data_IF_007860959367
#
_entry.id   IF_007860959367
#
_cell.length_a   1.000
_cell.length_b   1.000
_cell.length_c   1.000
_cell.angle_alpha   90.00
_cell.angle_beta   90.00
_cell.angle_gamma   90.00
#
_symmetry.space_group_name_H-M   'P 1'
#
loop_
_entity.id
_entity.type
_entity.pdbx_description
1 polymer ?
#
# COMPACT_ATOMS: atom_id res chain seq x y z
N UNK A 1 9.53 -22.14 27.13
CA UNK A 1 10.56 -21.74 26.23
C UNK A 1 10.67 -21.77 25.05
N UNK A 2 10.22 -20.69 24.41
CA UNK A 2 9.99 -20.38 22.79
C UNK A 2 10.87 -19.58 22.53
N UNK A 3 12.03 -20.51 21.40
CA UNK A 3 13.05 -20.00 20.73
C UNK A 3 12.06 -19.68 19.38
N UNK A 4 12.69 -17.89 19.77
CA UNK A 4 11.99 -17.17 17.74
C UNK A 4 13.05 -17.70 16.74
N UNK A 5 12.38 -18.10 15.73
CA UNK A 5 13.44 -17.86 14.76
C UNK A 5 12.92 -16.84 13.91
N UNK A 6 14.36 -15.82 13.98
CA UNK A 6 14.72 -14.81 13.05
C UNK A 6 16.18 -15.64 11.67
N UNK A 7 15.61 -15.36 10.83
CA UNK A 7 17.51 -15.74 10.14
C UNK A 7 18.05 -14.52 10.28
N UNK A 8 19.29 -14.96 10.36
CA UNK A 8 20.72 -13.70 10.10
C UNK A 8 20.50 -12.84 9.18
N UNK A 9 20.58 -11.61 9.60
CA UNK A 9 21.29 -10.74 8.09
C UNK A 9 22.36 -11.03 7.32
N UNK A 10 23.21 -11.96 7.57
CA UNK A 10 24.19 -12.70 7.06
C UNK A 10 23.89 -13.39 5.78
N UNK A 11 22.80 -13.97 5.75
CA UNK A 11 21.94 -14.94 4.46
C UNK A 11 21.44 -13.94 3.37
N UNK A 12 21.29 -12.53 3.45
CA UNK A 12 21.56 -11.67 2.24
C UNK A 12 22.63 -11.49 1.30
N UNK A 13 23.93 -11.55 1.93
CA UNK A 13 25.20 -10.88 1.59
C UNK A 13 25.46 -12.16 0.64
N UNK A 14 24.97 -13.33 0.93
CA UNK A 14 25.65 -14.36 0.73
C UNK A 14 25.19 -14.86 -0.99
N UNK A 15 23.70 -14.24 -1.02
CA UNK A 15 23.03 -14.41 -2.54
C UNK A 15 24.29 -13.54 -3.37
N UNK A 16 24.41 -12.45 -3.18
CA UNK A 16 24.75 -11.27 -4.26
C UNK A 16 26.25 -11.97 -4.46
N UNK A 17 27.12 -12.51 -3.37
CA UNK A 17 28.39 -13.17 -3.50
C UNK A 17 28.44 -13.95 -4.45
N UNK A 18 27.49 -15.13 -4.43
CA UNK A 18 26.92 -16.26 -6.09
C UNK A 18 26.35 -15.63 -6.71
N UNK A 19 26.14 -15.01 -7.56
CA UNK A 19 25.37 -13.97 -8.40
C UNK A 19 26.85 -13.85 -8.77
N UNK A 20 27.84 -13.35 -7.74
CA UNK A 20 29.00 -12.77 -8.47
C UNK A 20 30.19 -13.42 -8.88
N UNK A 21 30.35 -14.59 -7.99
CA UNK A 21 31.06 -15.40 -8.56
C UNK A 21 30.90 -16.21 -10.16
N UNK A 22 29.46 -17.37 -9.87
CA UNK A 22 28.95 -17.28 -10.81
C UNK A 22 29.07 -16.25 -12.33
N UNK A 23 28.72 -15.31 -12.06
CA UNK A 23 29.43 -13.84 -13.04
C UNK A 23 30.45 -14.38 -13.92
N UNK A 24 31.77 -14.18 -12.97
CA UNK A 24 33.14 -14.35 -13.11
C UNK A 24 33.76 -15.54 -13.49
N UNK A 25 33.14 -16.69 -13.50
CA UNK A 25 33.21 -17.99 -14.22
C UNK A 25 33.06 -18.02 -15.29
N UNK A 26 32.09 -17.46 -15.99
CA UNK A 26 31.16 -17.18 -17.09
C UNK A 26 31.88 -16.09 -17.65
N UNK A 27 32.31 -15.25 -17.26
CA UNK A 27 33.33 -14.04 -17.88
C UNK A 27 34.64 -14.47 -18.57
N UNK A 28 35.02 -15.13 -17.32
CA UNK A 28 36.65 -15.65 -17.85
C UNK A 28 36.71 -16.82 -19.13
N UNK A 29 35.57 -17.46 -19.34
CA UNK A 29 35.58 -18.57 -20.54
C UNK A 29 35.14 -17.66 -21.52
N UNK A 30 34.06 -16.52 -21.56
CA UNK A 30 33.58 -15.96 -23.05
C UNK A 30 35.06 -14.51 -22.43
N UNK A 31 35.46 -14.20 -22.02
CA UNK A 31 37.07 -13.35 -22.23
C UNK A 31 38.17 -14.40 -22.89
N UNK A 32 38.22 -15.56 -22.68
CA UNK A 32 39.39 -16.20 -23.33
C UNK A 32 38.97 -16.35 -24.76
N UNK A 33 37.87 -16.30 -25.64
CA UNK A 33 38.06 -16.30 -26.68
C UNK A 33 38.22 -14.97 -27.34
N UNK A 34 37.72 -13.89 -26.79
CA UNK A 34 37.64 -12.49 -27.11
C UNK A 34 38.48 -11.60 -26.67
N UNK A 35 39.81 -12.25 -25.73
CA UNK A 35 40.67 -11.15 -24.88
C UNK A 35 41.48 -10.37 -25.91
N UNK A 36 41.80 -10.94 -27.05
CA UNK A 36 43.13 -10.91 -28.05
C UNK A 36 41.85 -9.30 -28.82
N UNK A 37 40.57 -9.31 -29.02
CA UNK A 37 39.87 -8.76 -29.79
C UNK A 37 39.64 -7.20 -28.63
N UNK A 38 39.74 -8.15 -27.61
CA UNK A 38 39.29 -6.79 -26.43
C UNK A 38 40.81 -5.85 -25.94
N UNK A 39 42.06 -6.37 -26.08
CA UNK A 39 43.10 -6.32 -25.72
C UNK A 39 43.67 -4.47 -26.80
N UNK A 40 43.21 -5.30 -28.14
CA UNK A 40 43.58 -4.23 -29.10
C UNK A 40 42.30 -3.10 -29.32
N UNK A 41 41.24 -3.50 -28.82
CA UNK A 41 40.47 -2.34 -28.24
C UNK A 41 41.14 -1.08 -27.13
N UNK A 42 41.35 -1.67 -25.95
CA UNK A 42 41.68 -1.04 -25.29
C UNK A 42 42.98 -0.38 -25.38
N UNK A 43 43.99 -0.74 -25.88
CA UNK A 43 45.30 -0.43 -26.47
C UNK A 43 44.24 1.10 -27.39
N UNK A 44 44.08 0.90 -28.30
CA UNK A 44 43.06 2.04 -28.94
C UNK A 44 42.21 3.05 -28.37
N UNK A 45 41.76 2.46 -27.12
CA UNK A 45 41.09 3.60 -25.96
C UNK A 45 42.02 4.39 -25.19
N UNK A 46 43.58 3.65 -25.00
CA UNK A 46 44.20 4.39 -24.19
C UNK A 46 44.93 5.38 -24.91
N UNK A 47 44.94 5.05 -26.35
CA UNK A 47 45.91 5.78 -27.42
C UNK A 47 44.80 6.90 -27.47
N UNK A 48 43.39 7.07 -27.79
CA UNK A 48 42.82 8.11 -28.25
C UNK A 48 41.88 8.73 -27.15
N UNK A 49 41.87 8.42 -26.42
CA UNK A 49 41.55 8.68 -25.53
C UNK A 49 41.83 8.38 -23.52
N UNK A 50 43.06 8.50 -23.61
CA UNK A 50 43.58 8.20 -22.00
C UNK A 50 43.51 7.28 -21.27
N UNK A 51 42.31 6.14 -21.86
CA UNK A 51 41.62 5.33 -20.97
C UNK A 51 42.39 4.38 -20.58
N UNK A 52 43.32 3.89 -19.25
CA UNK A 52 44.25 2.80 -18.85
C UNK A 52 42.96 1.68 -19.36
N UNK A 53 44.01 0.07 -19.74
CA UNK A 53 43.30 -1.00 -19.78
C UNK A 53 42.77 -1.29 -18.88
N UNK A 54 42.96 -1.41 -17.72
CA UNK A 54 41.86 -1.56 -16.03
C UNK A 54 40.49 -0.90 -16.39
N UNK A 55 41.01 0.42 -16.61
CA UNK A 55 39.13 1.10 -16.64
C UNK A 55 38.43 1.11 -17.83
N UNK A 56 39.20 0.41 -19.12
CA UNK A 56 38.69 -0.11 -20.47
C UNK A 56 37.75 -0.81 -19.95
N UNK A 57 38.71 -2.32 -19.74
CA UNK A 57 37.84 -3.73 -19.27
C UNK A 57 37.06 -3.60 -18.17
N UNK A 58 37.30 -2.30 -17.06
CA UNK A 58 35.83 -2.70 -15.82
C UNK A 58 35.17 -1.71 -16.61
N UNK A 59 35.02 -0.38 -17.65
CA UNK A 59 33.87 -0.29 -18.44
C UNK A 59 33.43 -1.12 -19.40
N UNK A 60 34.09 -2.02 -19.81
CA UNK A 60 33.18 -2.57 -20.81
C UNK A 60 32.44 -4.23 -19.95
N UNK A 61 33.41 -4.47 -19.20
CA UNK A 61 33.05 -5.58 -18.56
C UNK A 61 31.70 -5.35 -17.52
N UNK A 62 31.51 -3.98 -17.17
CA UNK A 62 30.53 -3.34 -16.54
C UNK A 62 29.28 -3.28 -17.52
N UNK A 63 29.50 -2.72 -18.75
CA UNK A 63 28.54 -2.67 -19.98
C UNK A 63 28.27 -3.56 -20.46
N UNK A 64 29.29 -4.19 -20.97
CA UNK A 64 28.41 -5.59 -21.69
C UNK A 64 28.14 -6.89 -20.77
N UNK A 65 28.15 -6.57 -19.59
CA UNK A 65 27.62 -7.32 -18.39
C UNK A 65 26.50 -6.97 -17.27
N UNK A 66 26.24 -5.50 -17.50
CA UNK A 66 24.89 -4.95 -17.00
C UNK A 66 23.99 -4.44 -18.20
N UNK A 67 24.44 -3.94 -19.48
CA UNK A 67 23.80 -4.20 -20.71
C UNK A 67 23.04 -5.23 -21.34
N UNK A 68 23.77 -6.62 -20.76
CA UNK A 68 22.93 -7.55 -20.95
C UNK A 68 21.92 -7.54 -21.08
N UNK A 69 20.82 -7.54 -21.39
CA UNK A 69 19.42 -7.85 -21.62
C UNK A 69 18.98 -8.81 -20.55
N UNK A 70 18.63 -8.40 -19.48
CA UNK A 70 18.36 -9.21 -18.32
C UNK A 70 18.38 -10.38 -18.63
N UNK A 71 19.60 -11.10 -18.64
CA UNK A 71 19.82 -12.54 -19.79
C UNK A 71 18.75 -13.51 -19.31
N UNK A 72 17.55 -13.86 -20.33
CA UNK A 72 16.61 -14.35 -20.00
C UNK A 72 16.38 -15.80 -19.56
N UNK A 73 15.63 -16.02 -18.89
CA UNK A 73 15.83 -17.68 -18.18
C UNK A 73 16.43 -18.45 -19.01
N UNK A 74 17.85 -19.00 -19.37
CA UNK A 74 18.31 -19.74 -19.91
C UNK A 74 18.00 -21.10 -19.41
N UNK A 75 17.85 -22.14 -20.30
CA UNK A 75 17.52 -23.65 -20.48
C UNK A 75 18.20 -24.51 -18.73
N UNK A 76 19.06 -24.09 -19.16
CA UNK A 76 20.35 -24.45 -18.50
C UNK A 76 19.72 -24.25 -16.76
N UNK A 77 19.82 -22.73 -16.82
CA UNK A 77 19.50 -22.20 -15.24
C UNK A 77 17.92 -22.86 -14.92
N UNK A 78 17.30 -23.19 -15.86
CA UNK A 78 15.89 -23.41 -15.29
C UNK A 78 15.61 -24.60 -14.98
N UNK A 79 16.38 -25.88 -15.82
CA UNK A 79 16.97 -27.25 -15.37
C UNK A 79 17.59 -27.03 -14.07
N UNK A 80 18.77 -26.38 -13.53
CA UNK A 80 18.90 -26.35 -12.40
C UNK A 80 18.27 -25.99 -10.92
N UNK A 81 17.41 -25.15 -11.25
CA UNK A 81 16.72 -24.39 -10.55
C UNK A 81 15.50 -25.67 -10.35
N UNK A 82 15.04 -26.06 -11.22
CA UNK A 82 14.21 -27.29 -11.08
C UNK A 82 14.46 -28.40 -9.96
N UNK A 83 16.12 -28.54 -10.79
CA UNK A 83 16.55 -29.78 -10.14
C UNK A 83 17.06 -29.48 -8.46
N UNK A 84 17.60 -28.60 -8.33
CA UNK A 84 17.32 -28.17 -6.77
C UNK A 84 16.31 -28.05 -5.75
N UNK A 85 14.61 -27.87 -6.82
CA UNK A 85 13.04 -27.37 -5.95
C UNK A 85 12.91 -28.94 -5.89
N UNK A 86 13.34 -30.00 -7.09
CA UNK A 86 12.75 -31.48 -6.55
C UNK A 86 13.73 -32.23 -5.67
N UNK A 87 14.85 -31.55 -5.33
CA UNK A 87 15.98 -32.03 -4.37
C UNK A 87 14.96 -31.78 -2.72
N UNK A 88 14.97 -30.65 -2.71
CA UNK A 88 14.27 -30.43 -1.49
C UNK A 88 12.65 -30.83 -1.00
N UNK A 89 11.92 -31.07 -2.12
CA UNK A 89 10.81 -31.89 -1.99
C UNK A 89 10.94 -33.15 -1.78
N UNK A 90 12.08 -34.12 -2.48
CA UNK A 90 11.99 -34.87 -1.99
C UNK A 90 12.74 -35.37 -0.91
N UNK A 91 13.65 -34.55 0.11
CA UNK A 91 14.21 -34.61 1.55
C UNK A 91 12.64 -33.98 2.19
N UNK A 92 11.96 -33.13 2.09
CA UNK A 92 10.75 -32.57 2.85
C UNK A 92 9.94 -34.28 2.98
N UNK A 93 9.65 -35.04 1.89
CA UNK A 93 8.87 -36.24 1.26
C UNK A 93 9.77 -37.47 2.00
N UNK A 94 11.05 -37.06 2.57
CA UNK A 94 11.86 -38.11 3.27
C UNK A 94 12.77 -39.19 2.45
N UNK A 95 12.22 -39.00 0.87
CA UNK A 95 13.04 -39.61 -0.46
C UNK A 95 14.36 -39.63 -0.11
N UNK A 96 15.02 -38.36 0.17
CA UNK A 96 16.39 -38.37 0.47
C UNK A 96 16.68 -38.20 2.12
N UNK A 97 18.15 -38.56 2.55
CA UNK A 97 18.28 -38.28 3.75
C UNK A 97 19.56 -37.14 4.25
N UNK A 98 19.86 -36.92 2.98
CA UNK A 98 20.81 -35.39 3.46
C UNK A 98 20.07 -34.31 2.72
N UNK A 99 20.08 -33.12 3.80
CA UNK A 99 19.25 -32.40 3.50
C UNK A 99 19.89 -31.46 2.47
N UNK A 100 19.62 -30.96 0.89
CA UNK A 100 20.39 -30.31 0.24
C UNK A 100 20.77 -29.39 0.37
N UNK A 101 20.24 -27.91 1.63
CA UNK A 101 21.10 -27.37 1.99
C UNK A 101 20.60 -26.06 1.00
N UNK A 102 21.68 -24.75 1.27
CA UNK A 102 21.05 -24.12 0.33
C UNK A 102 22.10 -24.13 -0.90
N UNK A 103 21.02 -23.22 -1.71
CA UNK A 103 21.64 -23.35 -3.56
C UNK A 103 23.45 -23.76 -3.81
N UNK A 104 23.78 -22.73 -3.23
CA UNK A 104 25.43 -22.98 -3.32
C UNK A 104 26.25 -24.11 -3.20
N UNK A 105 25.80 -24.85 -1.72
CA UNK A 105 25.86 -25.49 -1.53
C UNK A 105 25.14 -27.33 -2.11
N UNK A 106 24.45 -27.15 -2.31
CA UNK A 106 23.85 -28.20 -3.03
C UNK A 106 24.57 -27.96 -5.07
N UNK A 107 24.57 -27.07 -5.32
CA UNK A 107 24.78 -26.41 -6.86
C UNK A 107 26.45 -27.76 -7.12
N UNK A 108 27.92 -27.39 -6.44
CA UNK A 108 28.94 -28.16 -6.43
C UNK A 108 28.72 -29.56 -6.63
N UNK A 109 27.77 -29.83 -5.63
CA UNK A 109 27.46 -31.41 -5.10
C UNK A 109 26.91 -32.22 -6.49
N UNK A 110 26.30 -31.69 -6.82
CA UNK A 110 24.57 -32.40 -7.95
C UNK A 110 24.85 -31.51 -9.31
N UNK A 111 26.40 -31.18 -10.05
CA UNK A 111 26.74 -30.19 -10.51
C UNK A 111 26.97 -31.58 -12.03
N UNK A 112 27.78 -32.35 -11.73
CA UNK A 112 27.69 -33.30 -12.34
C UNK A 112 26.60 -34.26 -12.90
N UNK A 113 25.50 -34.97 -12.13
CA UNK A 113 24.77 -35.12 -12.39
C UNK A 113 23.52 -34.13 -13.18
N UNK A 114 23.55 -33.22 -12.88
CA UNK A 114 22.38 -31.77 -13.80
C UNK A 114 23.08 -31.90 -14.81
N UNK A 115 24.89 -31.75 -15.27
CA UNK A 115 24.91 -31.54 -16.54
C UNK A 115 24.75 -32.87 -17.43
N UNK A 116 24.74 -34.11 -16.91
CA UNK A 116 24.47 -35.02 -17.93
C UNK A 116 22.96 -35.66 -17.78
N UNK A 117 22.30 -34.86 -16.66
CA UNK A 117 20.61 -34.72 -17.16
C UNK A 117 20.55 -33.94 -18.45
N UNK A 118 20.99 -32.68 -18.24
CA UNK A 118 20.65 -32.00 -19.41
C UNK A 118 21.10 -31.99 -20.73
N UNK A 119 22.09 -32.82 -20.58
CA UNK A 119 22.81 -33.14 -22.41
C UNK A 119 21.83 -34.18 -22.26
N UNK A 120 21.30 -35.27 -21.49
CA UNK A 120 20.34 -36.11 -21.72
C UNK A 120 18.89 -36.00 -21.94
N UNK A 121 18.86 -34.30 -22.17
CA UNK A 121 17.31 -33.83 -22.31
C UNK A 121 16.67 -33.63 -23.70
N UNK A 122 16.05 -33.94 -24.66
CA UNK A 122 15.43 -33.07 -25.80
C UNK A 122 15.29 -31.92 -25.63
N UNK A 123 15.15 -31.16 -27.21
CA UNK A 123 14.76 -29.85 -26.91
C UNK A 123 14.08 -29.38 -26.30
N UNK A 124 12.71 -29.91 -26.74
CA UNK A 124 10.90 -30.29 -25.84
C UNK A 124 11.17 -30.53 -24.54
N UNK A 125 12.32 -31.34 -24.34
CA UNK A 125 11.91 -31.40 -22.41
C UNK A 125 12.78 -30.01 -22.16
N UNK A 126 13.87 -29.40 -22.68
CA UNK A 126 14.23 -28.36 -21.63
C UNK A 126 13.60 -27.00 -21.98
N UNK A 127 12.54 -26.77 -23.38
CA UNK A 127 11.28 -25.57 -23.09
C UNK A 127 10.44 -26.18 -21.91
N UNK A 128 10.18 -27.15 -22.04
CA UNK A 128 9.33 -27.86 -20.57
C UNK A 128 10.17 -27.21 -19.52
N UNK A 129 11.00 -27.61 -19.28
CA UNK A 129 11.88 -26.97 -17.55
C UNK A 129 11.44 -25.54 -17.96
N UNK A 130 11.66 -24.81 -19.02
CA UNK A 130 11.44 -23.26 -18.51
C UNK A 130 10.51 -23.03 -18.43
N UNK A 131 9.03 -23.68 -19.11
CA UNK A 131 7.60 -23.13 -18.57
C UNK A 131 7.64 -23.82 -17.12
N UNK A 132 7.96 -25.01 -16.46
CA UNK A 132 7.87 -25.55 -15.09
C UNK A 132 8.49 -24.26 -14.15
N UNK A 133 10.02 -24.09 -14.57
CA UNK A 133 10.25 -22.65 -13.72
C UNK A 133 9.67 -21.89 -13.54
N UNK A 134 9.20 -21.21 -14.70
CA UNK A 134 8.35 -20.05 -14.85
C UNK A 134 7.05 -20.18 -13.97
N UNK A 135 6.23 -21.17 -14.56
CA UNK A 135 4.80 -21.39 -13.60
C UNK A 135 5.12 -21.55 -11.98
N UNK A 136 6.44 -22.58 -11.45
CA UNK A 136 6.63 -22.51 -10.07
C UNK A 136 6.87 -21.09 -9.52
N UNK A 137 7.80 -20.50 -10.15
CA UNK A 137 8.75 -18.79 -10.03
C UNK A 137 7.12 -18.30 -10.13
N UNK A 138 5.98 -18.06 -10.57
CA UNK A 138 5.00 -17.10 -10.58
C UNK A 138 4.17 -17.58 -9.25
N UNK A 139 3.61 -19.01 -8.71
CA UNK A 139 2.98 -19.36 -8.07
C UNK A 139 4.06 -19.25 -6.39
N UNK A 140 5.28 -18.93 -6.82
CA UNK A 140 5.82 -19.26 -5.70
C UNK A 140 5.98 -17.51 -5.43
N UNK A 141 5.97 -16.63 -6.42
CA UNK A 141 6.19 -15.23 -6.16
C UNK A 141 4.74 -14.83 -5.46
N UNK A 142 3.79 -15.56 -6.07
CA UNK A 142 2.02 -15.32 -5.15
C UNK A 142 2.28 -15.82 -3.81
N UNK A 143 3.15 -16.99 -3.44
CA UNK A 143 2.38 -17.32 -1.99
C UNK A 143 3.59 -16.83 -1.55
N UNK A 144 5.55 -16.34 -1.73
CA UNK A 144 5.96 -15.54 -0.76
C UNK A 144 5.74 -14.23 -0.39
N UNK A 145 5.24 -13.87 -1.52
CA UNK A 145 4.28 -12.41 -1.62
C UNK A 145 3.33 -12.76 -0.27
N UNK A 146 2.31 -13.36 0.13
CA UNK A 146 1.16 -14.13 1.07
C UNK A 146 2.34 -14.49 2.33
N UNK A 147 2.87 -15.18 2.26
CA UNK A 147 3.75 -15.75 3.60
C UNK A 147 4.92 -14.59 4.30
N UNK A 148 5.66 -13.52 3.66
CA UNK A 148 6.13 -12.42 3.76
C UNK A 148 5.15 -11.89 4.99
N UNK A 149 5.46 -12.08 5.96
CA UNK A 149 4.86 -11.21 7.67
C UNK A 149 5.37 -9.74 6.88
N UNK A 150 4.37 -9.02 7.03
CA UNK A 150 4.78 -7.64 7.10
C UNK A 150 4.97 -7.23 8.51
N UNK A 151 6.82 -7.14 8.28
CA UNK A 151 7.56 -6.73 9.20
C UNK A 151 8.27 -5.31 8.74
N UNK A 152 8.93 -4.90 9.96
CA UNK A 152 9.40 -3.20 9.72
C UNK A 152 9.98 -3.49 8.71
N UNK A 153 10.98 -4.63 8.48
CA UNK A 153 12.35 -4.33 7.39
C UNK A 153 11.84 -4.62 6.02
N UNK A 154 10.50 -4.96 5.89
CA UNK A 154 9.94 -5.14 4.28
C UNK A 154 9.86 -3.69 4.25
N UNK A 155 9.16 -2.80 4.86
CA UNK A 155 8.65 -1.43 4.50
C UNK A 155 10.05 -0.71 4.53
N UNK A 156 11.25 -0.58 5.39
CA UNK A 156 12.37 0.06 5.17
C UNK A 156 13.15 -0.18 3.93
N UNK A 157 12.88 -1.46 3.64
CA UNK A 157 13.52 -2.16 2.12
C UNK A 157 12.77 -1.14 0.56
N UNK A 158 11.15 -1.55 0.75
CA UNK A 158 10.65 -0.89 0.03
C UNK A 158 11.00 0.62 -0.38
N UNK A 159 11.17 1.46 1.14
CA UNK A 159 10.95 2.47 0.55
C UNK A 159 12.32 2.98 0.37
N UNK A 160 13.65 2.25 1.11
CA UNK A 160 15.05 3.01 0.62
C UNK A 160 15.46 2.57 -0.72
N UNK A 161 14.58 1.89 -1.33
CA UNK A 161 14.05 1.60 -2.96
C UNK A 161 13.68 2.22 -3.43
N UNK A 162 12.37 2.84 -3.23
CA UNK A 162 11.97 4.09 -3.47
C UNK A 162 12.98 5.17 -3.61
N UNK A 163 13.45 5.64 -3.02
CA UNK A 163 14.16 6.64 -2.57
C UNK A 163 15.56 6.14 -3.32
N UNK A 164 16.27 5.32 -3.74
CA UNK A 164 17.18 5.22 -4.76
C UNK A 164 16.75 5.54 -6.00
N UNK A 165 15.27 5.09 -6.53
CA UNK A 165 14.87 5.37 -7.74
C UNK A 165 14.53 6.77 -8.15
N UNK A 166 13.91 7.55 -6.83
CA UNK A 166 13.49 9.17 -7.37
C UNK A 166 15.12 9.95 -7.59
N UNK A 167 16.23 9.24 -6.61
CA UNK A 167 17.60 10.01 -6.63
C UNK A 167 17.85 9.86 -8.41
N UNK A 168 17.66 8.78 -8.63
CA UNK A 168 17.94 8.35 -10.20
C UNK A 168 16.99 9.28 -11.10
N UNK A 169 15.85 9.15 -11.28
CA UNK A 169 14.95 10.80 -11.50
C UNK A 169 15.27 11.54 -11.58
N UNK A 170 15.97 12.27 -10.34
CA UNK A 170 16.41 13.52 -10.22
C UNK A 170 17.25 13.49 -11.05
N UNK A 171 18.50 12.80 -11.04
CA UNK A 171 19.93 12.98 -11.47
C UNK A 171 19.50 12.73 -13.32
N UNK A 172 18.60 12.01 -13.61
CA UNK A 172 18.09 12.19 -15.12
C UNK A 172 17.66 13.65 -15.55
N UNK A 173 16.93 14.50 -14.58
CA UNK A 173 15.93 15.26 -15.05
C UNK A 173 17.29 16.40 -14.53
N UNK A 174 17.90 16.26 -13.92
CA UNK A 174 18.96 17.34 -14.01
C UNK A 174 19.91 17.28 -15.13
N UNK A 175 20.48 16.02 -15.68
CA UNK A 175 21.98 15.76 -16.99
C UNK A 175 20.95 15.48 -18.09
N UNK A 176 19.89 15.43 -18.32
CA UNK A 176 19.51 15.24 -19.65
C UNK A 176 17.84 15.77 -19.58
N UNK A 177 17.52 16.65 -19.04
CA UNK A 177 16.18 17.23 -18.96
C UNK A 177 15.09 16.87 -19.01
N UNK A 178 15.39 15.25 -18.56
CA UNK A 178 13.89 14.25 -18.82
C UNK A 178 12.87 14.38 -17.92
N UNK A 179 11.86 14.51 -17.59
CA UNK A 179 10.83 14.76 -16.94
C UNK A 179 9.75 13.18 -16.67
N UNK A 180 9.69 13.33 -15.46
CA UNK A 180 9.45 11.73 -14.91
C UNK A 180 8.29 11.84 -13.88
N UNK A 181 7.55 10.83 -14.08
CA UNK A 181 6.03 10.49 -12.71
C UNK A 181 6.59 9.47 -12.16
N UNK A 182 6.37 8.57 -10.99
CA UNK A 182 6.64 7.40 -10.54
C UNK A 182 5.69 7.87 -9.51
N UNK A 183 4.83 6.31 -9.38
CA UNK A 183 3.74 5.89 -8.15
C UNK A 183 4.08 4.69 -8.11
N UNK A 184 3.58 4.76 -6.81
CA UNK A 184 4.41 3.32 -6.37
C UNK A 184 3.03 2.90 -5.30
N UNK A 185 2.28 2.02 -5.26
CA UNK A 185 1.59 1.52 -3.96
C UNK A 185 1.59 -0.13 -3.77
N UNK A 186 1.32 -0.35 -2.76
CA UNK A 186 0.77 -1.78 -2.29
C UNK A 186 0.08 -2.08 -2.89
N UNK A 187 0.32 -3.40 -3.75
CA UNK A 187 -0.86 -4.57 -4.53
C UNK A 187 -1.58 -4.91 -3.31
N UNK A 188 -1.56 -5.32 -2.24
CA UNK A 188 -1.92 -5.90 -0.97
C UNK A 188 -2.25 -4.88 -0.17
N UNK A 189 -3.62 -4.89 0.19
CA UNK A 189 -3.64 -3.58 1.62
C UNK A 189 -3.53 -3.99 3.05
N UNK A 190 -2.81 -5.41 2.89
CA UNK A 190 -1.82 -5.70 4.30
C UNK A 190 -0.39 -5.46 4.24
N UNK A 191 0.04 -4.77 3.03
CA UNK A 191 1.20 -4.47 2.98
C UNK A 191 1.44 -2.96 3.81
N UNK A 192 2.95 -3.47 4.95
CA UNK A 192 2.68 -2.21 6.05
C UNK A 192 3.84 -0.48 5.59
N UNK A 193 3.06 -0.52 3.93
CA UNK A 193 4.22 0.96 3.66
C UNK A 193 3.06 1.51 2.75
N UNK A 194 3.30 2.79 2.65
CA UNK A 194 2.20 3.97 2.13
C UNK A 194 2.73 4.43 1.12
N UNK A 195 1.84 4.37 0.31
CA UNK A 195 2.17 4.42 -1.61
C UNK A 195 3.36 5.50 -1.60
N UNK A 196 3.76 5.26 -2.17
CA UNK A 196 5.46 6.59 -2.53
C UNK A 196 4.77 7.28 -4.30
N UNK A 197 5.21 8.61 -4.17
CA UNK A 197 5.72 9.03 -5.71
C UNK A 197 6.63 10.12 -5.37
N UNK A 198 7.03 10.31 -6.94
CA UNK A 198 7.93 11.48 -7.00
C UNK A 198 7.62 12.11 -8.15
N UNK A 199 7.91 13.19 -8.47
CA UNK A 199 7.70 13.84 -9.85
C UNK A 199 9.00 14.95 -10.08
N UNK A 200 9.40 14.82 -11.19
CA UNK A 200 10.46 16.17 -11.48
C UNK A 200 10.23 17.46 -11.87
N UNK A 201 10.57 18.36 -12.08
CA UNK A 201 10.64 19.69 -12.70
C UNK A 201 9.12 20.22 -12.75
N UNK A 202 9.26 20.05 -14.43
CA UNK A 202 8.22 20.90 -15.15
C UNK A 202 7.36 19.57 -14.94
N UNK A 203 7.08 18.24 -14.64
CA UNK A 203 5.81 17.07 -14.86
C UNK A 203 5.07 17.25 -13.67
N UNK A 204 5.51 18.17 -12.11
CA UNK A 204 4.78 18.76 -11.35
C UNK A 204 3.34 19.61 -11.76
N UNK A 205 3.81 20.44 -12.32
CA UNK A 205 2.60 21.26 -13.20
C UNK A 205 2.13 20.84 -14.19
N UNK A 206 2.60 19.65 -15.07
CA UNK A 206 1.51 18.79 -16.02
C UNK A 206 0.25 18.10 -14.97
N UNK A 207 0.69 17.29 -13.43
CA UNK A 207 -0.21 16.79 -12.81
C UNK A 207 -0.88 17.74 -12.47
N UNK A 208 -0.91 19.21 -12.18
CA UNK A 208 -1.76 19.92 -11.61
C UNK A 208 -2.56 20.59 -12.82
N UNK A 209 -2.00 21.09 -13.67
CA UNK A 209 -2.43 21.80 -14.94
C UNK A 209 -3.47 21.30 -16.04
N UNK A 210 -3.44 19.96 -16.00
CA UNK A 210 -3.90 19.13 -16.93
C UNK A 210 -5.29 18.29 -16.41
N UNK A 211 -6.20 18.71 -17.07
CA UNK A 211 -7.37 18.12 -16.87
C UNK A 211 -7.95 16.66 -16.54
N UNK A 212 -7.33 15.74 -17.03
CA UNK A 212 -7.47 14.28 -16.88
C UNK A 212 -7.02 13.96 -15.67
N UNK A 213 -5.86 14.48 -15.07
CA UNK A 213 -5.67 14.43 -14.02
C UNK A 213 -6.10 15.37 -12.31
N UNK A 214 -6.04 16.75 -12.54
CA UNK A 214 -6.47 17.66 -11.78
C UNK A 214 -6.47 17.30 -10.27
N UNK A 215 -4.94 16.47 -9.88
CA UNK A 215 -4.72 15.75 -8.57
C UNK A 215 -3.91 15.66 -8.13
N UNK A 216 -3.31 16.09 -7.22
CA UNK A 216 -1.88 15.89 -6.21
C UNK A 216 -1.35 14.78 -6.83
N UNK A 217 -0.13 14.25 -6.81
CA UNK A 217 0.15 12.82 -6.98
C UNK A 217 0.13 11.96 -5.63
N UNK A 218 0.32 12.45 -4.66
CA UNK A 218 -0.17 11.66 -3.48
C UNK A 218 -1.65 10.83 -3.78
N UNK A 219 -2.64 12.32 -4.20
CA UNK A 219 -4.40 11.40 -4.41
C UNK A 219 -3.65 10.22 -5.38
N UNK A 220 -3.28 10.38 -6.48
CA UNK A 220 -3.50 9.16 -7.74
C UNK A 220 -2.67 8.03 -7.29
N UNK A 221 -1.35 8.05 -5.95
CA UNK A 221 -0.68 7.22 -5.59
C UNK A 221 -1.77 6.44 -4.66
N UNK A 222 -2.76 7.05 -3.97
CA UNK A 222 -3.68 6.28 -3.26
C UNK A 222 -5.06 6.26 -3.94
N UNK A 223 -5.39 6.25 -5.36
CA UNK A 223 -6.51 6.03 -6.35
C UNK A 223 -5.56 4.54 -7.06
N UNK A 224 -4.12 4.66 -7.38
CA UNK A 224 -3.55 3.20 -7.34
C UNK A 224 -4.02 1.81 -6.06
N UNK A 225 -3.21 2.10 -4.82
CA UNK A 225 -3.42 1.24 -3.91
C UNK A 225 -4.77 1.19 -4.13
N UNK A 226 -5.86 2.02 -3.66
CA UNK A 226 -7.59 1.58 -3.60
C UNK A 226 -7.70 0.35 -5.17
N UNK A 227 -7.30 0.70 -6.25
CA UNK A 227 -7.51 0.13 -7.33
C UNK A 227 -6.64 -1.08 -7.14
N UNK A 228 -5.64 -1.52 -6.72
CA UNK A 228 -4.65 -2.62 -6.43
C UNK A 228 -5.46 -3.34 -5.45
N UNK A 229 -5.79 -2.72 -4.11
CA UNK A 229 -6.73 -3.82 -3.21
C UNK A 229 -8.17 -3.65 -3.75
N UNK A 230 -8.82 -3.23 -4.80
CA UNK A 230 -10.42 -3.49 -4.82
C UNK A 230 -10.52 -3.85 -6.47
N UNK A 231 -10.12 -3.85 -7.42
CA UNK A 231 -10.24 -3.75 -8.54
C UNK A 231 -11.13 -2.83 -9.02
N UNK A 232 -11.43 -1.96 -8.27
CA UNK A 232 -12.21 -0.68 -9.14
C UNK A 232 -11.99 0.48 -9.24
N UNK A 233 -11.75 0.71 -10.55
CA UNK A 233 -11.26 1.71 -11.68
C UNK A 233 -11.92 3.04 -11.23
N UNK A 234 -12.90 2.92 -11.13
CA UNK A 234 -14.02 4.04 -10.68
C UNK A 234 -13.11 4.13 -9.25
N UNK A 235 -12.78 4.99 -9.09
CA UNK A 235 -11.40 5.78 -8.26
C UNK A 235 -12.53 6.09 -6.81
N UNK A 236 -12.31 4.85 -5.76
CA UNK A 236 -12.76 5.64 -4.79
C UNK A 236 -12.95 7.01 -4.25
N UNK A 237 -14.06 7.69 -3.64
CA UNK A 237 -13.82 9.54 -3.36
C UNK A 237 -13.00 9.33 -2.54
N UNK A 238 -11.94 9.73 -3.16
CA UNK A 238 -10.50 9.34 -2.29
C UNK A 238 -10.69 11.11 -0.96
N UNK A 239 -11.26 11.59 -0.92
CA UNK A 239 -11.59 12.75 -0.05
C UNK A 239 -12.02 11.93 1.44
N UNK A 240 -12.02 10.88 0.95
CA UNK A 240 -12.52 9.34 1.74
C UNK A 240 -11.30 8.38 2.73
N UNK A 241 -10.29 9.24 2.30
CA UNK A 241 -8.88 8.39 3.25
C UNK A 241 -9.26 9.41 4.53
N UNK A 242 -10.28 9.20 5.39
CA UNK A 242 -10.02 10.02 6.50
C UNK A 242 -8.88 9.31 7.30
N UNK A 243 -7.59 9.07 7.72
CA UNK A 243 -6.88 8.97 8.77
C UNK A 243 -8.14 8.76 10.32
N UNK A 244 -7.63 7.85 11.15
CA UNK A 244 -7.96 7.94 12.30
C UNK A 244 -8.12 9.35 13.15
N UNK A 245 -7.06 10.33 12.73
CA UNK A 245 -7.09 11.67 13.14
C UNK A 245 -7.73 12.85 12.38
N UNK A 246 -8.02 11.95 11.17
CA UNK A 246 -8.70 12.86 10.61
C UNK A 246 -9.79 13.11 11.44
N UNK A 247 -10.64 11.88 10.77
CA UNK A 247 -12.04 11.70 11.12
C UNK A 247 -12.20 12.44 12.92
N UNK A 248 -11.44 11.74 13.84
CA UNK A 248 -11.57 12.93 15.21
C UNK A 248 -11.72 14.70 15.05
N UNK A 249 -10.49 14.86 14.34
CA UNK A 249 -10.91 16.94 13.78
C UNK A 249 -11.83 16.74 12.95
N UNK A 250 -12.33 16.12 11.83
CA UNK A 250 -13.30 16.07 11.39
C UNK A 250 -15.07 16.22 12.37
N UNK A 251 -14.86 15.31 13.58
CA UNK A 251 -15.78 14.88 14.57
C UNK A 251 -15.99 16.19 15.38
N UNK A 252 -14.74 16.62 15.66
CA UNK A 252 -14.63 17.60 16.58
C UNK A 252 -15.98 18.82 16.39
N UNK A 253 -14.60 19.18 14.75
CA UNK A 253 -15.33 20.17 13.75
C UNK A 253 -16.71 20.34 13.60
N UNK A 254 -17.58 19.59 13.34
CA UNK A 254 -19.07 19.43 12.97
C UNK A 254 -19.49 19.57 14.19
N UNK A 255 -19.28 19.00 15.25
CA UNK A 255 -20.10 19.11 16.52
C UNK A 255 -20.15 20.72 17.25
N UNK A 256 -18.57 21.09 16.76
CA UNK A 256 -18.73 22.51 17.20
C UNK A 256 -19.66 23.20 16.29
N UNK A 257 -19.70 23.22 14.95
CA UNK A 257 -20.11 24.30 14.21
C UNK A 257 -21.96 23.50 14.21
N UNK A 258 -22.10 22.46 14.68
CA UNK A 258 -23.46 22.14 15.09
C UNK A 258 -24.08 23.02 16.13
N UNK A 259 -23.15 22.90 17.09
CA UNK A 259 -23.33 23.55 18.53
C UNK A 259 -23.73 24.65 18.40
N UNK A 260 -22.65 25.56 17.50
CA UNK A 260 -22.40 26.87 17.67
C UNK A 260 -23.33 27.37 16.62
N UNK A 261 -23.88 27.48 15.45
CA UNK A 261 -25.19 27.18 15.38
C UNK A 261 -27.00 27.30 16.03
N UNK A 262 -26.79 25.96 17.12
CA UNK A 262 -27.78 25.99 18.16
C UNK A 262 -27.78 27.13 18.91
N UNK A 263 -26.63 27.25 19.25
CA UNK A 263 -26.31 28.65 20.71
C UNK A 263 -27.15 29.81 20.23
N UNK A 264 -26.49 30.11 18.49
CA UNK A 264 -26.59 31.46 17.98
C UNK A 264 -28.09 31.46 17.51
N UNK A 265 -28.96 30.79 17.19
CA UNK A 265 -30.08 30.52 16.73
C UNK A 265 -31.25 30.97 18.03
N UNK A 266 -31.02 30.24 19.26
CA UNK A 266 -31.44 30.41 20.39
C UNK A 266 -31.16 31.20 21.56
N UNK A 267 -29.63 32.07 21.33
CA UNK A 267 -29.17 33.28 21.55
C UNK A 267 -28.88 32.86 23.24
N UNK A 268 -28.52 31.24 23.51
CA UNK A 268 -28.30 31.24 24.51
C UNK A 268 -27.25 29.50 24.35
N UNK A 269 -26.47 28.91 25.48
CA UNK A 269 -26.17 27.52 24.90
C UNK A 269 -26.81 26.76 25.80
N UNK A 270 -26.90 26.09 24.89
CA UNK A 270 -27.94 24.87 24.89
C UNK A 270 -27.32 23.53 25.00
N UNK A 271 -26.90 22.48 25.83
CA UNK A 271 -26.17 21.41 25.06
C UNK A 271 -27.41 20.07 24.38
N UNK A 272 -26.26 20.06 23.36
CA UNK A 272 -26.97 19.19 22.03
C UNK A 272 -27.42 17.56 22.32
N UNK A 273 -28.60 18.08 22.24
CA UNK A 273 -29.12 16.26 22.76
C UNK A 273 -29.48 15.37 21.49
N UNK A 274 -28.48 15.05 20.67
CA UNK A 274 -28.67 14.05 19.49
C UNK A 274 -29.72 12.71 19.95
N UNK A 275 -30.15 12.12 21.41
CA UNK A 275 -31.09 10.90 21.53
C UNK A 275 -32.50 11.60 21.15
N UNK A 276 -32.58 12.60 22.00
CA UNK A 276 -33.99 12.88 21.95
C UNK A 276 -34.45 14.55 21.05
N UNK A 277 -33.55 14.38 20.17
CA UNK A 277 -33.64 15.72 19.36
C UNK A 277 -35.01 16.40 18.95
N UNK A 278 -35.68 15.35 18.86
CA UNK A 278 -37.34 16.45 18.57
C UNK A 278 -37.99 17.31 19.63
N UNK A 279 -37.90 15.40 21.05
CA UNK A 279 -38.80 16.21 21.89
C UNK A 279 -37.58 17.49 22.58
N UNK A 280 -36.47 17.46 23.36
CA UNK A 280 -36.05 18.18 23.82
C UNK A 280 -35.00 19.32 23.29
N UNK A 281 -34.66 19.85 22.06
CA UNK A 281 -34.93 20.14 20.99
C UNK A 281 -35.35 20.87 20.19
N UNK A 282 -36.00 20.00 19.30
CA UNK A 282 -37.11 20.63 18.53
C UNK A 282 -38.46 21.45 19.32
N UNK A 283 -39.26 20.30 20.09
CA UNK A 283 -40.16 20.56 20.39
C UNK A 283 -40.05 22.00 22.02
N UNK A 284 -38.93 21.83 22.50
CA UNK A 284 -38.48 22.66 23.61
C UNK A 284 -38.30 24.10 23.38
N UNK A 285 -37.33 23.94 22.45
CA UNK A 285 -36.92 25.13 21.91
C UNK A 285 -37.39 26.10 20.64
N UNK A 286 -38.21 25.43 19.48
CA UNK A 286 -38.87 25.59 18.72
C UNK A 286 -37.59 25.88 17.33
N UNK A 287 -36.64 24.66 17.18
CA UNK A 287 -35.78 25.34 16.28
C UNK A 287 -35.77 23.94 15.94
N UNK A 288 -35.67 23.58 14.15
CA UNK A 288 -35.19 22.33 13.43
C UNK A 288 -33.78 22.57 12.86
N UNK A 289 -33.01 21.73 12.87
CA UNK A 289 -31.79 21.26 12.08
C UNK A 289 -32.82 20.66 10.24
N UNK A 290 -32.29 21.54 9.29
CA UNK A 290 -32.95 21.42 8.29
C UNK A 290 -31.59 21.02 7.32
N UNK A 291 -31.74 20.08 6.14
CA UNK A 291 -31.07 20.07 5.72
C UNK A 291 -30.36 19.09 5.95
N UNK A 292 -30.51 18.17 6.74
CA UNK A 292 -29.28 16.87 6.95
C UNK A 292 -29.04 15.85 5.28
N UNK A 293 -27.94 15.62 5.01
CA UNK A 293 -27.46 15.03 4.13
C UNK A 293 -28.05 13.36 3.60
N UNK A 294 -27.81 13.18 4.53
CA UNK A 294 -28.36 11.71 4.86
C UNK A 294 -29.62 11.21 5.11
N UNK A 295 -30.10 11.34 3.47
CA UNK A 295 -31.02 10.88 3.65
C UNK A 295 -32.00 9.75 4.36
N UNK A 296 -31.29 8.48 4.26
CA UNK A 296 -31.80 7.50 4.69
C UNK A 296 -31.46 6.99 6.56
N UNK A 297 -31.12 8.27 6.75
CA UNK A 297 -30.51 8.22 8.33
C UNK A 297 -31.27 9.39 9.14
N UNK A 298 -31.84 9.17 10.27
CA UNK A 298 -32.13 10.59 10.89
C UNK A 298 -30.53 11.31 11.65
N UNK A 299 -30.44 12.34 11.99
CA UNK A 299 -30.02 13.54 13.02
C UNK A 299 -29.32 12.40 14.01
N UNK A 300 -28.16 12.16 13.90
CA UNK A 300 -27.17 11.34 14.69
C UNK A 300 -26.18 12.22 15.14
N UNK A 301 -25.55 11.50 16.39
CA UNK A 301 -24.03 12.34 16.83
C UNK A 301 -22.94 11.75 15.78
N UNK A 302 -21.88 12.77 15.48
CA UNK A 302 -20.75 12.57 14.57
C UNK A 302 -20.42 11.16 14.65
N UNK A 303 -20.01 11.41 16.12
CA UNK A 303 -18.90 10.04 16.46
C UNK A 303 -19.78 8.61 16.03
N UNK A 304 -21.12 8.71 15.33
CA UNK A 304 -21.44 7.54 15.04
C UNK A 304 -21.34 7.52 13.40
N UNK A 305 -21.20 8.53 12.63
CA UNK A 305 -21.03 8.94 11.34
C UNK A 305 -19.83 7.94 10.73
N UNK A 306 -19.68 7.16 9.68
CA UNK A 306 -18.64 6.67 8.94
C UNK A 306 -18.09 8.39 8.46
N UNK A 307 -16.53 7.67 7.31
CA UNK A 307 -15.74 8.61 7.36
C UNK A 307 -16.74 9.54 5.96
N UNK A 308 -17.23 8.74 5.03
CA UNK A 308 -18.06 9.47 4.03
C UNK A 308 -18.96 10.19 4.41
N UNK A 309 -19.84 9.53 5.42
CA UNK A 309 -20.89 10.50 6.45
C UNK A 309 -20.30 11.90 6.53
N UNK A 310 -18.91 11.94 7.54
CA UNK A 310 -18.70 12.98 7.70
C UNK A 310 -18.04 14.03 7.15
N UNK A 311 -17.78 13.62 5.47
CA UNK A 311 -17.83 14.30 4.39
C UNK A 311 -18.97 15.04 3.79
N UNK A 312 -19.79 14.43 3.41
CA UNK A 312 -21.14 14.80 2.99
C UNK A 312 -21.91 16.16 4.51
N UNK A 313 -22.07 15.59 5.55
CA UNK A 313 -22.30 16.42 6.68
C UNK A 313 -21.52 17.82 6.64
N UNK A 314 -20.41 17.46 6.89
CA UNK A 314 -19.21 18.89 6.82
C UNK A 314 -19.06 19.76 5.44
N UNK A 315 -20.05 19.21 4.07
CA UNK A 315 -19.95 19.62 3.00
C UNK A 315 -21.37 20.67 2.94
N UNK A 316 -21.98 19.87 3.57
CA UNK A 316 -23.43 20.50 3.83
C UNK A 316 -23.91 21.83 4.76
N UNK A 317 -23.00 21.33 5.91
CA UNK A 317 -22.42 22.88 6.91
C UNK A 317 -21.75 23.77 5.90
N UNK A 318 -20.56 23.50 5.34
CA UNK A 318 -19.86 24.82 5.15
C UNK A 318 -20.57 25.05 3.57
N UNK A 319 -21.18 24.31 3.06
CA UNK A 319 -22.28 25.44 1.61
C UNK A 319 -23.45 25.81 2.47
N UNK A 320 -23.49 25.81 3.41
CA UNK A 320 -25.05 26.00 4.93
C UNK A 320 -26.45 25.64 4.31
N UNK A 321 -26.39 24.75 3.70
CA UNK A 321 -27.30 23.62 3.25
C UNK A 321 -27.68 23.00 4.51
N UNK A 322 -26.80 22.70 5.59
CA UNK A 322 -27.39 22.16 6.84
C UNK A 322 -26.99 23.24 7.78
N UNK A 323 -28.35 23.90 8.19
CA UNK A 323 -28.22 24.78 9.17
C UNK A 323 -29.61 25.15 10.04
N UNK A 324 -29.50 25.48 11.17
CA UNK A 324 -30.54 25.51 12.25
C UNK A 324 -31.85 26.48 11.59
N UNK A 325 -32.98 26.45 11.92
CA UNK A 325 -34.34 27.45 11.56
C UNK A 325 -35.02 27.32 12.76
N UNK A 326 -35.59 28.69 12.92
CA UNK A 326 -36.70 28.59 13.74
C UNK A 326 -37.80 28.18 13.28
N UNK A 327 -38.53 27.37 13.51
CA UNK A 327 -39.85 26.87 13.18
C UNK A 327 -41.06 27.98 13.73
N UNK A 328 -42.18 27.93 12.85
CA UNK A 328 -43.20 29.10 13.26
C UNK A 328 -44.36 27.94 14.04
N UNK A 329 -45.10 28.50 14.52
CA UNK A 329 -46.05 28.32 15.94
C UNK A 329 -46.81 26.90 15.51
N UNK A 330 -46.92 27.19 14.22
CA UNK A 330 -47.72 26.29 12.96
C UNK A 330 -47.22 25.20 12.80
N UNK A 331 -45.61 25.28 12.25
CA UNK A 331 -45.01 24.11 11.66
C UNK A 331 -44.44 23.31 13.07
N UNK A 332 -44.70 24.08 14.22
CA UNK A 332 -44.30 23.26 16.13
C UNK A 332 -44.91 22.42 16.05
N UNK A 333 -46.21 22.95 16.32
CA UNK A 333 -47.63 21.95 16.61
C UNK A 333 -48.14 21.26 15.69
N UNK A 334 -47.60 21.36 14.33
CA UNK A 334 -47.66 20.11 13.34
C UNK A 334 -46.78 18.95 13.43
N UNK A 335 -45.62 19.42 14.11
CA UNK A 335 -44.52 18.27 14.45
C UNK A 335 -44.71 17.97 15.52
N UNK A 336 -45.50 18.51 16.42
CA UNK A 336 -45.78 18.06 17.79
C UNK A 336 -46.64 16.77 17.43
N UNK A 337 -47.62 17.10 16.90
CA UNK A 337 -48.94 16.61 16.40
C UNK A 337 -48.35 15.14 15.61
N UNK A 338 -47.50 15.52 14.66
CA UNK A 338 -47.07 14.32 13.86
C UNK A 338 -46.26 12.99 14.49
N UNK A 339 -45.14 13.72 15.95
CA UNK A 339 -44.37 13.24 16.41
C UNK A 339 -44.93 12.41 17.77
N UNK A 340 -46.03 13.02 17.98
CA UNK A 340 -46.93 11.78 18.83
C UNK A 340 -47.56 10.80 18.20
N UNK A 341 -48.54 11.28 17.45
CA UNK A 341 -48.97 9.75 16.33
C UNK A 341 -47.72 8.88 16.10
N UNK A 342 -46.08 9.10 15.69
CA UNK A 342 -45.50 8.42 15.40
C UNK A 342 -45.31 7.69 16.73
N UNK A 343 -44.92 8.25 17.49
CA UNK A 343 -45.03 7.63 19.19
C UNK A 343 -45.99 6.23 19.67
N UNK A 344 -47.19 6.80 19.11
CA UNK A 344 -48.66 5.82 19.45
C UNK A 344 -48.58 5.07 18.91
N UNK A 345 -47.94 4.51 17.52
CA UNK A 345 -47.93 4.07 16.86
C UNK A 345 -46.60 3.19 16.97
N UNK A 346 -45.82 3.29 18.37
CA UNK A 346 -44.69 2.38 18.11
C UNK A 346 -43.57 2.82 17.66
N UNK A 347 -43.26 4.01 17.51
CA UNK A 347 -42.08 4.66 16.77
C UNK A 347 -41.74 5.03 17.96
N UNK A 348 -40.33 5.05 18.45
CA UNK A 348 -39.78 5.81 19.27
C UNK A 348 -39.01 7.10 19.07
N UNK A 349 -39.73 7.89 19.26
CA UNK A 349 -39.48 9.24 18.77
C UNK A 349 -39.09 9.94 20.17
N UNK A 350 -39.34 9.60 21.34
CA UNK A 350 -38.94 10.41 22.67
C UNK A 350 -38.73 9.13 23.39
N UNK A 351 -37.60 9.74 24.02
CA UNK A 351 -36.62 8.51 25.17
C UNK A 351 -36.53 9.27 26.31
N UNK A 352 -37.38 8.29 27.36
CA UNK A 352 -37.51 8.41 28.75
C UNK A 352 -35.95 8.94 29.43
N UNK A 353 -35.78 9.82 29.83
CA UNK A 353 -34.44 10.40 30.66
C UNK A 353 -34.30 8.97 31.47
N UNK A 354 -32.87 8.36 31.06
CA UNK A 354 -32.60 7.41 32.07
C UNK A 354 -32.55 7.69 33.49
N UNK A 355 -33.60 7.59 34.84
CA UNK A 355 -33.43 7.84 36.59
C UNK A 355 -32.01 7.79 36.57
N UNK A 356 -31.76 8.57 37.15
CA UNK A 356 -30.13 8.24 37.50
C UNK A 356 -30.30 6.77 38.78
N UNK A 357 -29.75 6.45 39.01
CA UNK A 357 -29.85 5.25 39.90
C UNK A 357 -29.04 6.39 41.03
N UNK A 358 -29.73 5.83 42.22
CA UNK A 358 -29.77 6.37 43.54
C UNK A 358 -28.22 5.78 43.67
N UNK A 359 -27.36 6.52 44.38
CA UNK A 359 -25.94 6.53 44.80
C UNK A 359 -26.25 5.92 46.01
N UNK A 360 -26.34 4.81 46.64
CA UNK A 360 -26.11 3.84 47.53
C UNK A 360 -25.46 4.24 48.36
N UNK A 361 -25.44 5.03 49.28
CA UNK A 361 -24.71 5.58 50.74
C UNK A 361 -23.84 4.29 50.76
N UNK A 362 -22.35 4.36 50.89
CA UNK A 362 -21.65 3.23 51.21
C UNK A 362 -21.97 3.16 52.56
N UNK A 363 -22.10 3.35 53.70
CA UNK A 363 -22.23 3.21 54.98
C UNK A 363 -23.86 2.29 54.88
N UNK A 364 -24.40 1.60 54.22
CA UNK A 364 -25.59 0.79 54.64
C UNK A 364 -24.86 -0.55 54.05
N UNK A 365 -23.94 -1.37 54.13
CA UNK A 365 -23.16 -1.93 53.84
C UNK A 365 -22.30 -3.04 55.71
N UNK A 366 -23.16 -2.38 56.65
CA UNK A 366 -22.73 -3.36 57.91
C UNK A 366 -24.16 -3.18 58.67
N UNK A 367 -25.08 -4.02 59.13
CA UNK A 367 -25.78 -4.29 59.76
C UNK A 367 -26.20 -5.78 59.86
#
# INVERSE_FOLDING_TARGET
>A
MSTDGQLPQKQRRSDWNVQKSIKTADCQEWLGEKWATYKSWAEDAETKFGLSEHRFNASIISETFTSSKARGLTKWNATLANGYSRAKDDFAAGRIKDNPGKYHEWLPKAMGDMQAKYAGLSEEQRKAEVTEYTTRRNLNVGEERRQRKPGSGFSRSVGATGDRITKLLDDLNETAGVESIIIMAPGDPHLPFTPMHHVTGTAKRFMKDVELVRKEPAVVAKMLEGYCASGIAAGPDLNVSITNTTAKAKRSKIRASIQDGLDEIVGRKVPMNYRNLEGAIVEELGVALVGWPLTDKPVSQPSGLSASELVRVEKALDDNTLCWVRLSEQQLAERKLRNKMLQDAGNSVYFPRKARAKKRRIDQVEA
#
